data_IF_654725512116
#
_entry.id   IF_654725512116
#
_cell.length_a   1.000
_cell.length_b   1.000
_cell.length_c   1.000
_cell.angle_alpha   90.00
_cell.angle_beta   90.00
_cell.angle_gamma   90.00
#
_symmetry.space_group_name_H-M   'P 1'
#
loop_
_entity.id
_entity.type
_entity.pdbx_description
1 polymer ?
#
# COMPACT_ATOMS: atom_id res chain seq x y z
N UNK A 1 -6.91 25.61 -7.78
CA UNK A 1 -6.23 24.37 -7.65
C UNK A 1 -7.22 23.60 -8.28
N UNK A 2 -7.02 22.13 -9.03
CA UNK A 2 -7.62 21.44 -9.47
C UNK A 2 -7.09 20.20 -8.13
N UNK A 3 -8.17 19.40 -7.95
CA UNK A 3 -8.15 18.11 -6.80
C UNK A 3 -9.54 17.63 -7.64
N UNK A 4 -9.19 15.86 -6.97
CA UNK A 4 -10.22 15.08 -7.26
C UNK A 4 -10.98 15.02 -6.08
N UNK A 5 -12.52 15.19 -5.56
CA UNK A 5 -12.57 15.07 -4.58
C UNK A 5 -13.96 13.91 -4.51
N UNK A 6 -13.97 13.30 -3.34
CA UNK A 6 -15.10 12.98 -2.85
C UNK A 6 -16.41 13.98 -2.10
N UNK A 7 -17.37 13.90 -2.48
CA UNK A 7 -18.41 15.00 -2.30
C UNK A 7 -19.74 14.77 -1.75
N UNK A 8 -20.58 13.65 -2.32
CA UNK A 8 -21.91 13.20 -1.79
C UNK A 8 -21.56 11.55 -1.49
N UNK A 9 -21.63 11.04 -0.56
CA UNK A 9 -22.20 9.84 -0.45
C UNK A 9 -22.85 9.31 -1.68
N UNK A 10 -22.39 8.09 -1.62
CA UNK A 10 -23.04 6.95 -3.51
C UNK A 10 -22.38 7.59 -4.52
N UNK A 11 -21.95 8.98 -4.31
CA UNK A 11 -21.44 9.33 -6.05
C UNK A 11 -20.20 9.10 -6.28
N UNK A 12 -19.72 8.69 -7.14
CA UNK A 12 -18.28 9.32 -7.95
C UNK A 12 -17.59 10.14 -7.37
N UNK A 13 -16.11 10.18 -7.48
CA UNK A 13 -15.17 11.19 -7.50
C UNK A 13 -14.75 12.35 -8.51
N UNK A 14 -15.30 13.60 -7.92
CA UNK A 14 -15.48 14.88 -9.08
C UNK A 14 -13.97 15.45 -9.46
N UNK A 15 -13.54 15.80 -10.41
CA UNK A 15 -12.58 16.73 -10.23
C UNK A 15 -13.08 18.34 -9.96
N UNK A 16 -13.00 19.14 -9.27
CA UNK A 16 -13.32 20.39 -9.07
C UNK A 16 -11.82 21.37 -8.68
N UNK A 17 -12.50 22.91 -9.13
CA UNK A 17 -11.44 23.92 -8.53
C UNK A 17 -11.41 24.14 -7.55
N UNK A 18 -10.92 24.52 -5.86
CA UNK A 18 -10.52 24.76 -5.05
C UNK A 18 -9.56 25.79 -4.85
N UNK A 19 -9.28 26.37 -3.59
CA UNK A 19 -8.66 27.32 -3.15
C UNK A 19 -7.03 26.77 -3.39
N UNK A 20 -6.20 27.41 -3.13
CA UNK A 20 -4.48 26.74 -2.94
C UNK A 20 -4.40 26.65 -1.21
N UNK A 21 -4.27 25.62 -0.38
CA UNK A 21 -4.12 25.96 0.70
C UNK A 21 -2.78 26.82 1.23
N UNK A 22 -3.21 27.33 2.25
CA UNK A 22 -1.61 27.86 2.87
C UNK A 22 -1.20 27.02 3.99
N UNK A 23 -0.16 26.96 4.36
CA UNK A 23 0.56 26.43 5.57
C UNK A 23 0.45 27.08 6.49
N UNK A 24 -0.08 26.92 8.12
CA UNK A 24 0.21 26.88 8.90
C UNK A 24 1.97 27.01 10.11
N UNK A 25 1.38 27.57 10.84
CA UNK A 25 3.28 26.92 11.22
C UNK A 25 3.46 25.35 11.93
N UNK A 26 4.62 25.01 11.38
CA UNK A 26 4.82 23.74 11.36
C UNK A 26 4.89 22.38 10.48
N UNK A 27 3.43 23.41 9.47
CA UNK A 27 3.50 22.81 8.06
C UNK A 27 4.01 23.15 7.28
N UNK A 28 3.80 22.30 5.92
CA UNK A 28 4.64 22.09 4.85
C UNK A 28 3.87 21.87 3.28
N UNK A 29 3.79 22.97 2.28
CA UNK A 29 3.00 22.67 1.43
C UNK A 29 4.05 21.61 0.37
N UNK A 30 3.38 21.31 -0.64
CA UNK A 30 4.05 20.37 -1.50
C UNK A 30 3.30 20.80 -2.78
N UNK A 31 4.00 21.27 -3.66
CA UNK A 31 3.07 21.08 -5.27
C UNK A 31 3.09 19.46 -5.54
N UNK A 32 2.41 18.92 -5.89
CA UNK A 32 2.59 17.90 -5.97
C UNK A 32 2.89 17.16 -7.63
N UNK A 33 3.62 16.08 -7.68
CA UNK A 33 4.17 16.15 -9.10
C UNK A 33 3.49 14.30 -9.24
N UNK A 34 3.51 13.63 -8.18
CA UNK A 34 3.01 12.92 -9.03
C UNK A 34 1.70 11.78 -7.24
N UNK A 35 0.55 11.17 -7.66
CA UNK A 35 -0.14 10.79 -7.10
C UNK A 35 -0.42 9.77 -7.44
N UNK A 36 -0.13 8.36 -6.20
CA UNK A 36 -1.13 7.02 -6.80
C UNK A 36 -2.56 6.69 -6.05
N UNK A 37 -3.10 5.58 -7.40
CA UNK A 37 -4.81 5.58 -6.91
C UNK A 37 -4.78 4.04 -6.11
N UNK A 38 -5.58 4.28 -5.15
CA UNK A 38 -5.26 2.85 -4.55
C UNK A 38 -6.84 2.34 -4.55
N UNK A 39 -7.01 0.55 -3.94
CA UNK A 39 -8.66 0.25 -3.61
C UNK A 39 -8.94 1.05 -2.37
N UNK A 40 -7.81 1.67 -1.24
CA UNK A 40 -7.91 2.43 -0.36
C UNK A 40 -8.89 3.74 -0.41
N UNK A 41 -9.25 4.30 -1.72
CA UNK A 41 -9.94 5.66 -2.42
C UNK A 41 -11.53 4.74 -2.41
N UNK A 42 -11.04 3.69 -3.10
CA UNK A 42 -12.13 3.10 -3.22
C UNK A 42 -13.03 2.51 -1.70
N UNK A 43 -12.38 1.91 -0.71
CA UNK A 43 -13.27 1.89 0.45
C UNK A 43 -13.89 2.93 1.06
N UNK A 44 -13.39 4.27 1.07
CA UNK A 44 -13.86 5.53 1.49
C UNK A 44 -14.95 5.66 1.04
N UNK A 45 -15.03 5.70 -0.54
CA UNK A 45 -15.96 6.19 -1.41
C UNK A 45 -17.53 4.99 -0.88
N UNK A 46 -17.31 3.63 -0.56
CA UNK A 46 -18.48 2.60 -0.84
C UNK A 46 -18.60 2.40 0.37
N UNK A 47 -18.39 3.35 1.63
CA UNK A 47 -18.88 3.12 3.25
C UNK A 47 -20.49 3.70 2.74
N UNK A 48 -21.54 2.70 3.03
CA UNK A 48 -22.60 3.31 3.43
C UNK A 48 -22.55 4.33 4.46
N UNK A 49 -24.04 4.95 4.18
CA UNK A 49 -24.26 6.30 4.97
C UNK A 49 -24.27 6.49 6.20
N UNK A 50 -25.00 5.19 6.61
CA UNK A 50 -24.98 4.83 8.49
C UNK A 50 -23.50 4.54 8.65
N UNK A 51 -22.54 3.72 8.15
CA UNK A 51 -21.24 3.89 8.45
C UNK A 51 -19.67 4.87 8.05
N UNK A 52 -20.24 5.67 7.91
CA UNK A 52 -19.44 7.12 6.75
C UNK A 52 -18.73 7.77 8.09
N UNK A 53 -17.32 7.74 8.48
CA UNK A 53 -16.62 8.32 9.29
C UNK A 53 -15.98 9.80 9.06
N UNK A 54 -15.77 9.92 7.67
CA UNK A 54 -15.01 11.06 7.24
C UNK A 54 -15.79 12.27 7.03
N UNK A 55 -14.80 13.51 7.06
CA UNK A 55 -15.91 15.11 6.77
C UNK A 55 -15.94 14.70 4.94
N UNK A 56 -17.20 15.21 4.70
CA UNK A 56 -17.23 15.73 3.18
C UNK A 56 -17.00 17.13 2.98
N UNK A 57 -16.06 17.94 1.70
CA UNK A 57 -15.47 16.80 0.93
C UNK A 57 -14.36 16.89 0.92
N UNK A 58 -14.13 15.54 0.69
CA UNK A 58 -12.84 14.91 1.12
C UNK A 58 -11.68 14.75 0.05
N UNK A 59 -10.69 15.38 -0.45
CA UNK A 59 -9.84 15.06 -1.25
C UNK A 59 -9.17 13.92 -1.15
N UNK A 60 -9.11 12.88 -2.44
CA UNK A 60 -8.58 11.71 -2.43
C UNK A 60 -6.86 11.36 -2.30
N UNK A 61 -6.45 10.36 -2.81
CA UNK A 61 -5.11 9.99 -2.91
C UNK A 61 -4.41 10.14 -1.33
N UNK A 62 -4.22 8.57 -0.86
CA UNK A 62 -3.00 8.41 0.32
C UNK A 62 -1.35 8.24 -0.23
N UNK A 63 -1.52 8.31 -1.18
CA UNK A 63 0.04 8.17 -2.06
C UNK A 63 0.60 9.21 -2.99
N UNK A 64 1.41 9.92 -2.22
CA UNK A 64 1.96 11.32 -2.39
C UNK A 64 3.16 11.68 -2.62
N UNK A 65 3.70 12.13 -3.80
CA UNK A 65 5.33 12.80 -3.76
C UNK A 65 5.18 14.46 -4.59
N UNK A 66 6.15 15.12 -4.35
CA UNK A 66 5.86 16.03 -4.85
C UNK A 66 7.23 17.36 -3.83
N UNK A 67 7.13 18.31 -4.76
CA UNK A 67 7.87 18.94 -4.54
C UNK A 67 7.74 20.11 -3.17
N UNK A 68 8.83 20.78 -2.64
CA UNK A 68 8.33 21.85 -1.37
C UNK A 68 8.45 22.76 -2.10
N UNK A 69 6.83 23.73 -1.57
CA UNK A 69 6.81 24.78 -2.74
C UNK A 69 6.63 25.89 -1.31
N UNK A 70 5.96 25.78 -0.29
CA UNK A 70 6.17 26.86 0.85
C UNK A 70 6.38 25.99 2.24
N UNK A 71 6.84 26.32 3.08
CA UNK A 71 7.34 26.10 4.78
C UNK A 71 6.55 27.14 5.29
N UNK A 72 5.73 26.44 6.27
CA UNK A 72 5.28 27.46 7.68
C UNK A 72 6.10 27.72 8.66
N UNK A 73 5.95 28.42 9.43
CA UNK A 73 6.61 29.44 10.18
C UNK A 73 7.21 28.22 11.30
N UNK A 74 8.58 27.51 11.74
CA UNK A 74 9.28 26.87 12.36
C UNK A 74 9.66 25.47 11.91
N UNK A 75 9.45 25.11 10.94
CA UNK A 75 9.78 24.31 9.81
C UNK A 75 11.44 24.46 9.28
N UNK A 76 11.89 23.38 10.03
CA UNK A 76 13.44 22.95 10.44
C UNK A 76 13.62 21.62 9.47
N UNK A 77 14.99 21.43 8.76
CA UNK A 77 15.32 20.23 8.12
C UNK A 77 14.81 19.74 6.87
N UNK A 78 14.00 20.77 6.25
CA UNK A 78 13.22 20.40 4.81
C UNK A 78 13.66 21.60 3.67
N UNK A 79 14.10 20.78 2.91
CA UNK A 79 14.88 22.07 1.43
C UNK A 79 13.26 22.47 1.00
N UNK A 80 13.52 23.98 0.62
CA UNK A 80 12.59 24.47 -0.35
C UNK A 80 13.31 24.16 -1.68
N UNK A 81 12.04 23.57 -2.57
CA UNK A 81 12.36 22.95 -3.63
C UNK A 81 12.73 21.85 -3.63
N UNK A 82 13.01 20.76 -2.90
CA UNK A 82 13.39 19.44 -2.66
C UNK A 82 12.37 18.52 -3.02
N UNK A 83 12.47 17.57 -3.62
CA UNK A 83 11.45 16.43 -4.13
C UNK A 83 11.42 15.20 -2.32
N UNK A 84 10.07 15.01 -2.33
CA UNK A 84 9.97 14.13 -1.38
C UNK A 84 8.57 13.00 -1.55
N UNK A 85 8.27 12.18 -1.04
CA UNK A 85 7.62 11.48 -0.85
C UNK A 85 7.19 11.35 0.47
N UNK A 86 5.69 11.01 0.42
CA UNK A 86 4.38 11.42 1.67
C UNK A 86 4.61 10.48 2.01
N UNK A 87 5.02 10.17 3.57
CA UNK A 87 4.97 8.86 4.62
C UNK A 87 3.33 8.93 4.90
N UNK A 88 2.32 7.95 4.41
CA UNK A 88 0.90 8.30 4.66
C UNK A 88 0.54 7.93 6.23
N UNK A 89 0.92 7.20 7.05
CA UNK A 89 0.13 6.94 8.23
C UNK A 89 0.90 7.43 9.41
N UNK A 90 -0.06 9.04 9.00
CA UNK A 90 0.27 9.95 10.66
C UNK A 90 0.58 9.33 11.89
N UNK A 91 1.19 9.72 12.92
CA UNK A 91 0.88 9.68 14.02
C UNK A 91 0.91 10.48 14.81
N UNK A 92 0.80 10.54 16.25
CA UNK A 92 1.35 11.94 17.31
C UNK A 92 2.81 11.91 17.49
N UNK A 93 3.86 11.38 17.27
CA UNK A 93 4.74 11.55 17.28
C UNK A 93 5.47 11.10 18.80
N UNK A 94 4.57 11.10 19.79
CA UNK A 94 4.78 11.16 20.93
C UNK A 94 4.48 9.72 22.02
N UNK A 95 3.52 9.36 21.40
CA UNK A 95 3.14 7.33 21.65
C UNK A 95 3.96 6.55 21.64
N UNK A 96 4.12 5.55 22.60
CA UNK A 96 5.40 4.54 22.37
C UNK A 96 5.70 3.82 21.24
N UNK A 97 4.45 3.58 20.46
CA UNK A 97 4.90 3.50 18.74
C UNK A 97 5.32 4.49 17.92
N UNK A 98 5.09 5.82 17.86
CA UNK A 98 5.38 6.79 17.48
C UNK A 98 7.17 7.05 18.21
N UNK A 99 7.06 6.89 19.09
CA UNK A 99 8.85 7.22 19.65
C UNK A 99 9.53 5.73 19.16
N UNK A 100 9.58 4.78 18.61
CA UNK A 100 9.78 3.81 18.13
C UNK A 100 9.46 4.27 16.09
N UNK A 101 9.50 5.26 15.53
CA UNK A 101 9.06 5.05 14.29
C UNK A 101 7.80 4.11 13.61
N UNK A 102 6.86 3.46 14.63
CA UNK A 102 5.61 2.86 14.31
C UNK A 102 4.71 3.68 14.24
N UNK A 103 4.40 4.97 13.40
CA UNK A 103 2.85 5.56 13.24
C UNK A 103 2.03 4.76 12.92
N UNK A 104 2.06 4.25 12.03
CA UNK A 104 0.89 3.68 11.53
C UNK A 104 0.77 2.70 12.65
N UNK A 105 1.20 2.21 13.75
CA UNK A 105 0.09 1.90 15.25
C UNK A 105 0.38 2.65 16.08
N UNK A 106 0.29 4.18 15.41
CA UNK A 106 -0.33 5.36 16.46
C UNK A 106 -1.52 5.31 17.44
N UNK A 107 -0.99 4.82 18.97
CA UNK A 107 -2.49 4.61 19.44
C UNK A 107 -3.34 5.61 20.00
N UNK A 108 -2.85 7.08 19.97
CA UNK A 108 -3.78 8.15 19.78
C UNK A 108 -4.25 9.10 18.46
N UNK A 109 -4.00 8.79 17.71
CA UNK A 109 -4.01 9.41 16.02
C UNK A 109 -6.00 9.57 16.32
N UNK A 110 -6.71 8.53 16.59
CA UNK A 110 -8.08 9.01 16.65
C UNK A 110 -8.58 10.32 17.71
N UNK A 111 -7.77 9.83 18.74
CA UNK A 111 -7.95 10.45 19.81
C UNK A 111 -7.70 12.25 19.93
N UNK A 112 -6.87 12.20 18.86
CA UNK A 112 -6.34 13.72 18.55
C UNK A 112 -6.80 14.06 17.07
N UNK A 113 -7.62 12.99 16.39
CA UNK A 113 -8.44 13.91 15.49
C UNK A 113 -6.92 13.74 14.17
N UNK A 114 -6.30 13.04 14.74
CA UNK A 114 -5.29 12.75 13.06
C UNK A 114 -5.54 11.59 12.03
N UNK A 115 -5.57 12.16 10.74
CA UNK A 115 -6.12 11.53 9.72
C UNK A 115 -5.20 11.37 8.74
N UNK A 116 -4.40 10.05 7.91
CA UNK A 116 -3.69 9.87 7.06
C UNK A 116 -4.19 10.81 5.53
N UNK A 117 -3.82 11.32 4.53
CA UNK A 117 -4.06 11.81 3.61
C UNK A 117 -5.12 10.95 2.83
N UNK A 118 -5.45 11.50 2.18
CA UNK A 118 -6.82 11.01 1.48
C UNK A 118 -7.90 9.73 2.31
N UNK A 119 -7.47 9.52 3.44
CA UNK A 119 -7.77 8.80 4.52
C UNK A 119 -8.65 9.46 5.36
N UNK A 120 -9.04 10.59 5.66
CA UNK A 120 -9.71 11.96 6.43
C UNK A 120 -8.81 12.99 6.57
N UNK A 121 -7.51 13.22 6.15
CA UNK A 121 -7.06 14.25 6.27
C UNK A 121 -6.82 14.75 4.28
N UNK A 122 -7.29 16.02 3.92
CA UNK A 122 -7.44 15.99 2.13
C UNK A 122 -5.83 15.23 2.35
N UNK A 123 -6.30 14.72 0.69
CA UNK A 123 -4.99 13.69 0.32
C UNK A 123 -4.52 14.73 -1.17
N UNK A 124 -3.48 13.61 -1.56
CA UNK A 124 -2.47 14.26 -2.80
C UNK A 124 -2.96 14.21 -4.12
N UNK A 125 -4.34 13.76 -4.58
CA UNK A 125 -5.07 13.69 -5.47
C UNK A 125 -5.44 15.06 -6.16
N UNK A 126 -4.42 16.55 -5.79
CA UNK A 126 -4.54 17.75 -6.15
C UNK A 126 -3.40 18.53 -6.64
N UNK A 127 -3.34 19.13 -7.19
CA UNK A 127 -2.00 20.16 -7.33
C UNK A 127 -1.08 20.40 -6.21
N UNK A 128 -1.58 20.56 -5.19
CA UNK A 128 -0.88 20.67 -3.73
C UNK A 128 -1.52 20.37 -2.50
N UNK A 129 -0.81 20.12 -1.68
CA UNK A 129 -0.73 18.76 -0.53
C UNK A 129 -0.04 19.97 0.83
N UNK A 130 -0.59 19.64 1.55
CA UNK A 130 -0.55 20.61 3.41
C UNK A 130 -0.15 18.78 4.10
N UNK A 131 1.55 18.97 4.22
CA UNK A 131 1.87 17.81 5.10
C UNK A 131 2.12 18.51 6.50
N UNK A 132 1.46 17.80 7.37
CA UNK A 132 1.44 18.53 8.87
C UNK A 132 2.53 18.30 9.92
N UNK A 133 3.60 18.23 9.21
CA UNK A 133 4.94 17.96 10.47
C UNK A 133 5.76 17.27 9.08
N UNK A 134 7.11 17.77 9.10
CA UNK A 134 8.09 17.72 8.92
C UNK A 134 8.80 16.00 8.71
N UNK A 135 8.32 15.25 9.62
CA UNK A 135 8.26 14.25 9.60
C UNK A 135 7.96 13.07 8.56
N UNK A 136 6.50 13.68 8.23
CA UNK A 136 6.15 12.84 7.16
C UNK A 136 6.61 12.81 5.56
N UNK A 137 7.74 13.30 5.51
CA UNK A 137 8.39 13.51 3.96
C UNK A 137 9.42 12.99 4.59
N UNK A 138 9.54 11.92 3.24
CA UNK A 138 11.03 10.77 2.97
C UNK A 138 11.15 12.00 1.85
N UNK A 139 12.92 11.58 1.72
CA UNK A 139 13.28 12.77 0.04
C UNK A 139 13.04 11.70 -0.76
N UNK A 140 12.75 11.40 -1.80
CA UNK A 140 12.88 10.63 -3.26
C UNK A 140 14.22 11.42 -3.40
N UNK A 141 15.46 12.02 -3.82
CA UNK A 141 16.58 12.22 -4.02
C UNK A 141 16.29 12.16 -5.58
N UNK A 142 17.32 11.37 -6.63
CA UNK A 142 17.15 11.23 -7.59
C UNK A 142 16.26 9.91 -8.36
N UNK A 143 15.38 9.65 -7.58
CA UNK A 143 14.08 9.04 -7.99
C UNK A 143 12.92 9.69 -8.88
N UNK A 144 12.58 9.27 -9.82
CA UNK A 144 11.47 9.86 -10.25
C UNK A 144 9.97 9.73 -9.46
N UNK A 145 9.26 10.76 -9.06
CA UNK A 145 8.30 10.74 -8.42
C UNK A 145 6.84 9.38 -9.22
N UNK A 146 6.91 9.90 -10.14
CA UNK A 146 6.09 9.32 -11.05
C UNK A 146 5.78 7.75 -11.19
N UNK A 147 7.23 7.20 -11.11
CA UNK A 147 7.16 5.50 -11.42
C UNK A 147 7.52 4.94 -9.81
N UNK A 148 7.71 6.37 -8.51
CA UNK A 148 8.38 5.67 -7.65
C UNK A 148 6.98 6.18 -6.45
N UNK A 149 5.80 6.63 -6.79
CA UNK A 149 4.90 7.28 -5.76
C UNK A 149 3.89 5.83 -5.24
N UNK A 150 3.69 5.45 -5.65
CA UNK A 150 2.97 4.14 -5.34
C UNK A 150 3.40 2.85 -4.59
N UNK A 151 5.21 3.32 -4.24
CA UNK A 151 6.02 2.53 -3.54
C UNK A 151 5.31 3.59 -1.69
N UNK A 152 4.95 4.61 -1.73
CA UNK A 152 4.48 4.98 -0.76
C UNK A 152 3.24 4.07 0.61
N UNK A 153 2.86 3.37 -0.71
CA UNK A 153 1.86 2.29 0.51
C UNK A 153 2.09 1.04 -0.39
N UNK A 154 2.20 0.92 -2.00
CA UNK A 154 2.25 -0.41 -2.46
C UNK A 154 3.69 -1.40 -2.57
N UNK A 155 4.27 -0.70 -2.31
CA UNK A 155 6.16 -0.93 -1.81
C UNK A 155 5.76 -0.71 -0.39
N UNK A 156 5.90 -0.06 0.58
CA UNK A 156 5.60 -0.12 2.19
C UNK A 156 4.83 -1.11 2.50
N UNK A 157 3.45 -1.72 2.21
CA UNK A 157 2.59 -2.24 2.47
C UNK A 157 2.70 -3.79 2.70
N UNK A 158 3.51 -4.20 1.37
CA UNK A 158 3.89 -5.19 1.52
C UNK A 158 5.49 -5.38 2.10
N UNK A 159 6.29 -4.46 2.32
CA UNK A 159 7.63 -4.36 2.73
C UNK A 159 7.46 -4.46 4.24
N UNK A 160 6.29 -4.17 4.89
CA UNK A 160 6.19 -4.50 5.87
C UNK A 160 5.79 -5.95 6.44
N UNK A 161 5.16 -6.23 5.66
CA UNK A 161 4.55 -7.35 6.15
C UNK A 161 5.70 -8.60 5.49
N UNK A 162 6.22 -8.04 4.92
CA UNK A 162 7.38 -9.56 4.37
C UNK A 162 8.58 -9.42 5.66
N UNK A 163 8.82 -8.31 6.06
CA UNK A 163 9.78 -8.17 7.45
C UNK A 163 9.14 -8.76 8.47
N UNK A 164 7.91 -8.19 8.55
CA UNK A 164 7.13 -9.23 9.81
C UNK A 164 7.64 -10.80 10.02
N UNK A 165 7.96 -11.30 8.67
CA UNK A 165 7.44 -12.73 8.64
C UNK A 165 9.51 -13.23 8.17
N UNK A 166 10.03 -12.54 8.23
CA UNK A 166 11.32 -12.73 8.12
C UNK A 166 12.10 -13.91 8.57
N UNK A 167 11.85 -14.57 9.81
CA UNK A 167 12.16 -15.91 10.51
C UNK A 167 11.48 -16.90 9.39
N UNK A 168 10.55 -17.00 8.66
CA UNK A 168 10.17 -17.73 8.11
C UNK A 168 10.54 -17.77 6.28
N UNK A 169 11.31 -16.35 6.33
CA UNK A 169 12.26 -16.46 4.50
C UNK A 169 13.29 -16.94 4.67
N UNK A 170 13.68 -18.01 5.04
CA UNK A 170 15.13 -18.58 4.99
C UNK A 170 15.62 -19.37 3.65
N UNK A 171 16.50 -19.32 3.36
CA UNK A 171 17.15 -20.49 2.28
C UNK A 171 16.55 -21.42 2.19
N UNK A 172 15.68 -21.71 0.90
CA UNK A 172 14.31 -23.35 -0.04
C UNK A 172 13.33 -23.12 1.17
N UNK A 173 12.71 -21.86 1.50
CA UNK A 173 11.47 -21.67 2.00
C UNK A 173 10.69 -21.23 0.58
N UNK A 174 9.25 -21.24 1.05
CA UNK A 174 8.18 -21.28 -0.08
C UNK A 174 7.76 -20.01 0.75
N UNK A 175 7.50 -18.63 -0.59
CA UNK A 175 6.46 -17.75 0.17
C UNK A 175 5.58 -17.75 -1.44
N UNK A 176 4.24 -17.61 -0.71
CA UNK A 176 3.42 -17.44 -1.56
C UNK A 176 2.49 -15.96 -1.71
N UNK A 177 2.56 -15.42 -3.11
CA UNK A 177 2.02 -14.09 -2.81
C UNK A 177 0.62 -14.50 -3.64
N UNK A 178 -0.57 -14.19 -2.88
CA UNK A 178 -2.15 -14.21 -3.34
C UNK A 178 -2.72 -12.76 -3.45
N UNK A 179 -2.90 -12.90 -4.63
CA UNK A 179 -3.30 -11.05 -5.24
C UNK A 179 -1.66 -10.81 -5.99
N UNK A 180 -1.54 -10.86 -7.29
CA UNK A 180 -0.60 -10.41 -7.94
C UNK A 180 -0.70 -8.65 -8.60
N UNK A 181 -1.69 -8.41 -8.09
CA UNK A 181 -1.96 -6.89 -8.55
C UNK A 181 -1.15 -5.59 -8.20
N UNK A 182 -1.86 -4.06 -7.75
CA UNK A 182 -0.75 -3.26 -7.05
C UNK A 182 0.14 -3.49 -6.10
N UNK A 183 0.02 -4.38 -5.28
CA UNK A 183 0.72 -4.30 -3.97
C UNK A 183 1.70 -5.86 -4.13
N UNK A 184 0.58 -7.02 -4.85
CA UNK A 184 1.68 -8.13 -5.14
C UNK A 184 2.56 -8.20 -6.11
N UNK A 185 2.67 -7.59 -7.11
CA UNK A 185 4.19 -7.43 -8.12
C UNK A 185 4.89 -6.40 -7.34
N UNK A 186 5.08 -6.12 -6.47
CA UNK A 186 5.90 -5.18 -6.17
C UNK A 186 6.47 -6.09 -4.71
N UNK A 187 5.15 -6.59 -4.15
CA UNK A 187 5.70 -7.27 -3.02
C UNK A 187 6.63 -8.86 -3.50
N UNK A 188 6.52 -9.37 -4.55
CA UNK A 188 7.13 -10.14 -5.55
C UNK A 188 8.47 -10.16 -5.62
N UNK A 189 8.86 -8.63 -6.18
CA UNK A 189 10.42 -8.02 -5.98
C UNK A 189 10.71 -7.93 -4.80
N UNK A 190 10.09 -7.37 -4.11
CA UNK A 190 10.54 -7.54 -2.52
C UNK A 190 11.21 -8.27 -2.19
N UNK A 191 9.82 -9.75 -2.19
CA UNK A 191 10.53 -11.02 -1.99
C UNK A 191 12.37 -11.68 -2.13
N UNK A 192 11.99 -11.19 -3.94
CA UNK A 192 13.39 -11.04 -4.67
C UNK A 192 14.59 -10.68 -4.26
N UNK A 193 14.48 -9.70 -3.55
CA UNK A 193 15.46 -8.91 -3.26
C UNK A 193 16.09 -9.08 -1.75
N UNK A 194 14.78 -9.50 -0.95
CA UNK A 194 15.87 -9.36 0.57
C UNK A 194 15.89 -10.64 0.79
N UNK A 195 15.25 -11.74 0.40
CA UNK A 195 15.63 -13.30 0.55
C UNK A 195 16.02 -14.11 -0.55
N UNK A 196 16.05 -15.62 -0.44
CA UNK A 196 16.33 -16.52 -1.06
C UNK A 196 15.48 -17.43 -0.76
N UNK A 197 14.35 -17.20 -0.89
CA UNK A 197 12.65 -18.18 -1.13
C UNK A 197 12.61 -18.36 -2.55
N UNK A 198 11.47 -19.82 -2.44
CA UNK A 198 10.47 -19.98 -3.75
C UNK A 198 9.44 -19.36 -3.85
N UNK A 199 9.07 -18.27 -4.82
CA UNK A 199 8.10 -17.78 -4.54
C UNK A 199 6.83 -17.90 -5.43
N UNK A 200 5.93 -18.10 -5.26
CA UNK A 200 4.41 -18.79 -5.96
C UNK A 200 3.34 -17.47 -6.22
N UNK A 201 3.35 -17.07 -6.95
CA UNK A 201 2.40 -16.39 -7.11
C UNK A 201 0.44 -16.85 -7.79
N UNK A 202 -0.51 -16.00 -6.67
CA UNK A 202 -1.57 -16.83 -7.06
C UNK A 202 -2.42 -15.33 -7.61
N UNK A 203 -3.34 -15.81 -8.50
CA UNK A 203 -4.34 -14.87 -9.16
C UNK A 203 -5.38 -15.37 -9.77
N UNK A 204 -6.36 -14.72 -9.67
CA UNK A 204 -7.57 -15.10 -11.63
C UNK A 204 -7.20 -14.62 -12.40
N UNK A 205 -6.36 -13.63 -12.63
CA UNK A 205 -6.42 -12.74 -13.99
C UNK A 205 -5.03 -13.69 -14.43
N UNK A 206 -5.07 -14.23 -15.95
CA UNK A 206 -3.34 -14.75 -16.45
C UNK A 206 -2.71 -13.67 -16.69
N UNK A 207 -3.39 -12.78 -16.80
CA UNK A 207 -2.32 -11.22 -17.79
C UNK A 207 -1.57 -10.90 -16.10
N UNK A 208 -2.18 -10.92 -14.86
CA UNK A 208 -1.50 -10.58 -13.68
C UNK A 208 -0.86 -11.36 -12.97
N UNK A 209 -0.39 -12.69 -13.70
CA UNK A 209 0.16 -14.05 -13.12
C UNK A 209 1.06 -13.70 -14.86
N UNK A 210 1.03 -13.27 -15.81
CA UNK A 210 2.35 -13.09 -16.50
C UNK A 210 2.77 -12.03 -16.04
N UNK A 211 2.56 -10.85 -15.56
CA UNK A 211 3.65 -9.62 -14.91
C UNK A 211 4.32 -9.85 -13.41
N UNK A 212 3.06 -11.22 -12.73
CA UNK A 212 4.19 -11.78 -11.18
C UNK A 212 5.29 -12.37 -12.32
N UNK A 213 5.63 -13.46 -13.05
CA UNK A 213 5.94 -14.33 -13.37
C UNK A 213 7.53 -13.13 -14.61
N UNK A 214 7.29 -12.04 -14.90
CA UNK A 214 7.93 -10.69 -15.47
C UNK A 214 8.50 -10.36 -14.19
N UNK A 215 8.29 -10.20 -13.30
CA UNK A 215 8.61 -9.37 -11.81
C UNK A 215 9.60 -10.68 -10.91
N UNK A 216 8.98 -11.91 -11.70
CA UNK A 216 10.03 -12.94 -10.91
C UNK A 216 9.93 -13.67 -9.64
N UNK A 217 8.41 -14.08 -10.37
CA UNK A 217 8.01 -15.37 -9.54
C UNK A 217 8.41 -16.70 -9.77
N UNK A 218 8.51 -17.89 -9.49
CA UNK A 218 9.04 -18.61 -9.79
C UNK A 218 7.90 -19.87 -10.35
N UNK A 219 6.98 -19.39 -9.82
CA UNK A 219 5.42 -20.31 -10.05
C UNK A 219 4.31 -19.13 -10.03
N UNK A 220 3.51 -19.81 -10.65
CA UNK A 220 2.08 -19.38 -11.01
C UNK A 220 1.01 -20.06 -10.69
N UNK A 221 -0.01 -19.80 -10.09
CA UNK A 221 -1.16 -20.75 -9.81
C UNK A 221 -2.74 -19.44 -10.18
N UNK A 222 -3.34 -20.18 -11.10
CA UNK A 222 -4.70 -19.57 -11.50
C UNK A 222 -5.36 -19.60 -9.83
N UNK A 223 -6.05 -18.90 -9.58
CA UNK A 223 -6.44 -19.19 -8.24
C UNK A 223 -8.56 -19.73 -8.55
N UNK A 224 -8.21 -20.40 -7.44
CA UNK A 224 -9.86 -21.32 -7.82
C UNK A 224 -9.72 -22.48 -6.81
N UNK A 225 -10.59 -23.48 -6.38
CA UNK A 225 -10.64 -24.61 -6.06
C UNK A 225 -9.17 -25.45 -5.28
N UNK A 226 -8.95 -25.29 -6.48
CA UNK A 226 -7.46 -26.66 -6.13
C UNK A 226 -6.37 -25.87 -5.89
N UNK A 227 -6.35 -24.11 -5.91
CA UNK A 227 -5.44 -23.70 -6.05
C UNK A 227 -4.09 -23.78 -4.58
N UNK A 228 -4.96 -24.15 -3.67
CA UNK A 228 -4.13 -24.94 -2.47
C UNK A 228 -3.54 -25.91 -2.63
N UNK A 229 -3.74 -27.06 -3.10
CA UNK A 229 -3.73 -28.32 -3.55
C UNK A 229 -2.57 -28.22 -4.55
N UNK A 230 -2.25 -27.17 -5.84
CA UNK A 230 -1.09 -26.84 -6.67
C UNK A 230 -0.16 -26.43 -5.77
N UNK A 231 -0.56 -25.73 -5.01
CA UNK A 231 0.79 -25.10 -4.00
C UNK A 231 1.34 -26.14 -3.15
N UNK A 232 0.25 -27.38 -2.39
CA UNK A 232 1.07 -28.08 -1.58
C UNK A 232 1.91 -28.97 -2.41
N UNK A 233 1.72 -29.42 -4.11
CA UNK A 233 2.06 -29.67 -4.76
C UNK A 233 3.72 -29.98 -4.92
N UNK A 234 3.53 -28.05 -5.46
CA UNK A 234 4.81 -27.29 -5.53
C UNK A 234 5.90 -27.41 -4.41
N UNK A 235 5.15 -27.28 -3.27
CA UNK A 235 5.89 -27.43 -1.49
C UNK A 235 5.84 -29.01 -1.18
N UNK A 236 6.33 -29.96 -2.15
CA UNK A 236 6.25 -31.47 -1.90
C UNK A 236 5.58 -31.80 -0.97
N UNK A 237 3.73 -31.21 -0.67
CA UNK A 237 2.91 -31.42 0.42
C UNK A 237 3.24 -31.35 1.49
N UNK A 238 4.37 -29.91 1.55
CA UNK A 238 4.25 -29.17 2.96
C UNK A 238 3.82 -28.07 3.36
N UNK A 239 3.30 -27.15 1.71
CA UNK A 239 2.88 -25.99 2.22
C UNK A 239 4.11 -24.78 2.34
N UNK A 240 3.70 -23.68 2.10
CA UNK A 240 4.51 -22.38 2.39
C UNK A 240 4.73 -22.13 3.72
N UNK A 241 5.91 -21.84 3.96
CA UNK A 241 6.30 -21.07 4.99
C UNK A 241 5.54 -19.83 5.07
N UNK A 242 5.67 -19.12 4.08
CA UNK A 242 5.36 -18.10 4.07
C UNK A 242 3.85 -17.19 3.46
N UNK A 243 2.88 -16.97 3.92
CA UNK A 243 1.52 -16.87 2.72
C UNK A 243 1.08 -15.17 2.68
N UNK A 244 1.40 -14.53 1.88
CA UNK A 244 0.97 -12.86 1.89
C UNK A 244 -0.13 -12.82 0.78
N UNK A 245 -1.17 -12.40 1.52
CA UNK A 245 -2.52 -12.61 0.83
C UNK A 245 -3.22 -11.01 1.32
N UNK A 246 -3.12 -10.30 -0.27
CA UNK A 246 -2.98 -8.75 -0.63
C UNK A 246 -4.99 -8.77 -0.94
N UNK A 247 -5.51 -9.57 -1.12
CA UNK A 247 -6.79 -9.83 -1.66
C UNK A 247 -7.69 -9.79 -0.17
N UNK A 248 -7.52 -10.63 0.76
CA UNK A 248 -8.22 -10.93 2.01
C UNK A 248 -9.60 -10.99 1.78
N UNK A 249 -10.44 -11.70 0.33
CA UNK A 249 -11.54 -12.25 0.63
C UNK A 249 -11.82 -13.89 1.22
N UNK A 250 -12.53 -13.88 1.65
CA UNK A 250 -13.12 -15.18 2.09
C UNK A 250 -12.14 -16.24 1.23
N UNK A 251 -12.21 -16.73 -0.11
CA UNK A 251 -12.00 -17.62 -1.01
C UNK A 251 -10.64 -17.34 -0.94
N UNK A 252 -9.66 -16.41 -0.62
CA UNK A 252 -7.96 -16.24 -0.48
C UNK A 252 -7.75 -16.46 0.35
N UNK A 253 -8.59 -15.98 1.83
CA UNK A 253 -8.23 -16.45 3.15
C UNK A 253 -8.05 -17.76 3.48
N UNK A 254 -8.97 -18.94 3.34
CA UNK A 254 -9.43 -20.33 2.85
C UNK A 254 -8.52 -20.96 2.09
N UNK A 255 -7.60 -20.13 0.85
CA UNK A 255 -6.47 -20.69 0.03
C UNK A 255 -5.54 -20.42 1.37
N UNK A 256 -4.69 -19.66 1.60
CA UNK A 256 -3.85 -19.33 2.46
C UNK A 256 -3.91 -20.19 3.63
N UNK A 257 -5.33 -20.27 4.39
CA UNK A 257 -5.36 -21.33 5.36
C UNK A 257 -4.83 -22.69 5.32
N UNK A 258 -5.35 -23.08 3.82
CA UNK A 258 -4.98 -24.78 3.25
C UNK A 258 -3.17 -24.83 2.96
N UNK A 259 -2.99 -23.45 2.39
CA UNK A 259 -1.93 -23.82 1.72
C UNK A 259 -0.73 -23.48 2.52
N UNK A 260 -0.73 -23.06 3.90
CA UNK A 260 0.54 -22.58 4.68
C UNK A 260 0.73 -23.98 5.55
N UNK A 261 2.15 -23.81 5.96
CA UNK A 261 2.52 -24.98 6.67
C UNK A 261 2.57 -24.76 7.86
N UNK A 262 3.03 -25.75 8.37
CA UNK A 262 3.27 -26.44 9.79
C UNK A 262 4.32 -25.04 10.37
N UNK A 263 3.86 -24.40 11.34
CA UNK A 263 5.21 -23.50 12.35
C UNK A 263 5.44 -22.18 10.98
N UNK A 264 4.20 -21.82 9.97
CA UNK A 264 4.42 -21.00 9.00
C UNK A 264 3.36 -19.85 9.43
N UNK A 265 3.45 -18.85 8.75
CA UNK A 265 3.40 -17.62 8.31
C UNK A 265 2.17 -17.26 8.08
N UNK A 266 1.05 -16.17 8.23
CA UNK A 266 -0.13 -15.60 6.98
C UNK A 266 -0.21 -13.91 7.49
N UNK A 267 0.06 -13.05 6.11
CA UNK A 267 -0.08 -11.82 6.57
C UNK A 267 -1.48 -11.76 5.63
N UNK A 268 -2.76 -11.27 6.45
CA UNK A 268 -3.57 -10.70 5.49
C UNK A 268 -3.53 -9.10 5.64
N UNK A 269 -3.09 -8.91 4.12
CA UNK A 269 -2.77 -7.53 3.79
C UNK A 269 -4.06 -6.68 3.19
N UNK A 270 -4.78 -7.25 1.82
CA UNK A 270 -6.16 -7.03 1.68
C UNK A 270 -7.29 -6.99 2.59
N UNK A 271 -8.31 -5.80 2.09
CA UNK A 271 -9.56 -5.69 2.85
C UNK A 271 -10.71 -5.91 2.47
N UNK A 272 -10.48 -7.36 1.45
CA UNK A 272 -11.79 -7.93 0.73
C UNK A 272 -12.65 -8.57 2.10
N UNK A 273 -12.51 -8.24 3.41
CA UNK A 273 -13.65 -8.65 4.17
C UNK A 273 -13.00 -10.26 4.76
N UNK A 274 -12.63 -10.75 4.31
CA UNK A 274 -12.53 -12.46 5.15
C UNK A 274 -12.13 -12.24 6.35
N UNK A 275 -12.68 -13.43 6.87
CA UNK A 275 -12.43 -14.38 7.85
C UNK A 275 -11.61 -15.37 8.59
N UNK A 276 -10.16 -15.24 9.01
CA UNK A 276 -9.62 -16.37 8.97
C UNK A 276 -9.59 -17.57 10.57
N UNK A 277 -10.50 -18.20 10.77
CA UNK A 277 -10.61 -18.85 11.98
C UNK A 277 -9.10 -19.33 12.12
N UNK A 278 -8.82 -18.91 13.73
CA UNK A 278 -7.26 -19.15 14.45
C UNK A 278 -8.32 -19.74 16.05
N UNK A 279 -7.43 -21.37 15.89
CA UNK A 279 -6.95 -21.51 17.23
C UNK A 279 -6.40 -23.16 16.45
N UNK A 280 -6.18 -23.86 17.52
CA UNK A 280 -5.31 -25.45 17.79
C UNK A 280 -5.66 -26.25 16.94
N UNK A 281 -7.30 -26.29 16.43
CA UNK A 281 -7.44 -27.29 15.35
C UNK A 281 -8.04 -26.68 13.74
N UNK A 282 -7.74 -25.35 13.67
CA UNK A 282 -8.26 -24.84 12.67
C UNK A 282 -7.34 -24.52 11.87
N UNK A 283 -5.46 -24.15 12.30
CA UNK A 283 -4.72 -24.02 11.14
C UNK A 283 -3.26 -24.68 11.91
N UNK A 284 -3.12 -25.26 10.78
CA UNK A 284 -1.64 -25.99 10.61
C UNK A 284 -0.96 -25.47 12.25
N UNK A 285 0.07 -26.82 13.20
CA UNK A 285 0.37 -26.20 14.32
C UNK A 285 1.69 -25.09 14.22
N UNK A 286 1.29 -24.33 15.01
CA UNK A 286 2.28 -22.98 15.41
C UNK A 286 2.55 -22.06 14.18
N UNK A 287 1.53 -22.19 13.46
CA UNK A 287 1.06 -20.84 12.62
C UNK A 287 1.14 -19.39 12.89
N UNK A 288 1.40 -18.42 12.36
CA UNK A 288 1.08 -17.00 12.77
C UNK A 288 0.53 -16.85 12.08
N UNK A 289 -0.42 -15.85 12.63
CA UNK A 289 -1.62 -14.90 11.61
C UNK A 289 -0.95 -13.34 12.24
N UNK A 290 -1.10 -12.71 11.05
CA UNK A 290 -1.06 -11.23 11.20
C UNK A 290 -1.81 -9.95 9.93
N UNK A 291 -2.43 -9.13 10.91
CA UNK A 291 -3.27 -8.02 9.67
C UNK A 291 -2.01 -7.34 10.06
N UNK A 292 -0.97 -6.76 9.30
CA UNK A 292 0.06 -5.70 9.09
C UNK A 292 -1.14 -4.49 8.71
N UNK A 293 -0.40 -3.33 9.21
CA UNK A 293 -0.99 -1.59 8.84
C UNK A 293 -0.22 -1.30 8.10
N UNK A 294 0.06 -0.79 7.11
CA UNK A 294 0.72 -0.34 6.30
C UNK A 294 2.36 -0.08 6.77
N UNK A 295 3.02 0.78 6.79
CA UNK A 295 4.38 0.24 7.19
C UNK A 295 5.14 1.61 8.10
N UNK A 296 6.02 1.43 8.58
CA UNK A 296 7.03 2.37 9.26
C UNK A 296 8.13 3.68 8.79
N UNK A 297 7.66 4.75 8.84
CA UNK A 297 8.76 5.52 8.06
C UNK A 297 9.75 4.99 7.81
N UNK A 298 11.22 4.42 8.55
CA UNK A 298 12.13 3.96 8.31
C UNK A 298 12.36 2.63 6.91
N UNK A 299 11.10 2.20 6.93
CA UNK A 299 10.55 0.92 6.27
C UNK A 299 10.53 1.50 4.73
N UNK A 300 10.02 2.52 4.45
CA UNK A 300 9.66 3.36 3.24
C UNK A 300 10.94 3.94 2.85
N UNK A 301 11.85 4.38 3.74
CA UNK A 301 13.21 4.37 3.44
C UNK A 301 13.75 3.59 2.58
N UNK A 302 13.79 2.21 3.33
CA UNK A 302 14.37 1.14 3.06
C UNK A 302 13.95 0.52 1.43
N UNK A 303 12.45 1.05 1.11
CA UNK A 303 11.47 0.34 -0.15
C UNK A 303 12.20 1.43 -1.25
N UNK A 304 12.52 2.75 -0.38
CA UNK A 304 12.95 3.45 -1.71
C UNK A 304 14.92 3.35 -1.97
N UNK A 305 15.18 2.73 -0.60
CA UNK A 305 16.51 2.59 -1.31
C UNK A 305 16.63 1.27 -2.43
N UNK A 306 15.80 0.47 -2.33
CA UNK A 306 15.52 -0.79 -2.96
C UNK A 306 15.27 -0.43 -4.39
N UNK A 307 14.54 0.33 -4.55
CA UNK A 307 14.24 1.39 -5.84
C UNK A 307 15.31 2.17 -6.29
N UNK A 308 16.15 2.60 -5.69
CA UNK A 308 17.27 3.27 -6.35
C UNK A 308 18.30 2.42 -6.75
N UNK A 309 18.30 1.49 -6.24
CA UNK A 309 19.78 0.42 -6.58
C UNK A 309 18.32 -0.65 -7.88
N UNK A 310 17.76 -0.09 -8.39
CA UNK A 310 16.36 -0.91 -9.59
C UNK A 310 15.95 -2.24 -9.13
N UNK A 311 16.06 -2.64 -7.48
CA UNK A 311 15.86 -4.19 -7.14
C UNK A 311 14.52 -4.06 -6.96
N UNK A 312 13.41 -2.92 -7.12
CA UNK A 312 11.97 -2.49 -7.14
C UNK A 312 12.05 -1.72 -7.67
N UNK A 313 10.69 -2.50 -9.29
CA UNK A 313 10.11 -1.30 -10.03
C UNK A 313 8.62 -1.52 -9.67
N UNK A 314 7.97 -0.04 -10.01
CA UNK A 314 6.46 -0.25 -10.33
C UNK A 314 5.86 -0.27 -11.46
N UNK A 315 5.24 -1.09 -11.94
CA UNK A 315 5.05 -1.04 -13.47
C UNK A 315 3.59 0.09 -13.67
N UNK A 316 3.59 0.93 -13.73
CA UNK A 316 2.35 2.43 -13.55
C UNK A 316 2.28 2.68 -14.99
N UNK A 317 1.27 2.96 -15.15
CA UNK A 317 -0.19 3.62 -15.81
C UNK A 317 -0.24 5.38 -15.68
N UNK A 318 0.10 6.38 -16.49
CA UNK A 318 0.03 7.26 -15.98
C UNK A 318 -0.75 8.60 -16.82
N UNK A 319 -1.90 8.97 -16.34
CA UNK A 319 -2.94 9.72 -16.18
C UNK A 319 -3.17 11.44 -15.93
N UNK A 320 -3.41 12.33 -16.48
CA UNK A 320 -3.40 13.49 -16.08
C UNK A 320 -5.12 13.88 -14.71
N UNK A 321 -4.46 14.66 -13.98
CA UNK A 321 -5.92 14.95 -13.22
C UNK A 321 -6.91 15.03 -13.86
N UNK A 322 -7.70 15.47 -14.74
CA UNK A 322 -8.54 15.84 -15.92
C UNK A 322 -9.01 14.23 -16.16
N UNK A 323 -8.09 13.25 -16.18
CA UNK A 323 -8.61 12.17 -16.50
C UNK A 323 -8.86 10.75 -15.27
N UNK A 324 -9.11 11.50 -13.89
CA UNK A 324 -8.66 10.71 -12.72
C UNK A 324 -10.13 9.96 -12.64
N UNK A 325 -11.43 10.36 -13.21
CA UNK A 325 -12.33 9.29 -13.02
C UNK A 325 -12.24 8.53 -13.50
N UNK A 326 -11.74 8.54 -15.27
CA UNK A 326 -11.73 7.17 -15.83
C UNK A 326 -10.39 6.54 -14.89
N UNK A 327 -9.35 6.98 -15.03
CA UNK A 327 -8.67 5.88 -13.66
C UNK A 327 -8.97 5.54 -12.63
N UNK A 328 -10.10 5.85 -11.56
CA UNK A 328 -10.72 4.94 -10.71
C UNK A 328 -11.54 3.90 -11.66
N UNK A 329 -12.25 4.56 -12.96
CA UNK A 329 -13.55 3.74 -13.39
C UNK A 329 -12.43 2.26 -13.39
N UNK A 330 -11.19 2.48 -14.16
CA UNK A 330 -10.80 1.08 -14.98
C UNK A 330 -9.86 0.57 -13.33
N UNK A 331 -9.50 1.35 -12.24
CA UNK A 331 -9.06 0.79 -11.18
C UNK A 331 -10.22 -0.45 -10.59
N UNK A 332 -11.28 0.26 -10.32
CA UNK A 332 -12.69 -0.70 -10.02
C UNK A 332 -13.09 -1.74 -10.78
N UNK A 333 -12.46 -1.26 -12.02
CA UNK A 333 -12.98 -2.71 -13.32
C UNK A 333 -12.10 -3.68 -13.39
N UNK A 334 -10.64 -3.38 -12.49
CA UNK A 334 -9.50 -4.30 -12.31
C UNK A 334 -8.63 -4.67 -13.14
N UNK A 335 -8.83 -3.34 -14.65
CA UNK A 335 -8.15 -3.66 -15.66
C UNK A 335 -7.23 -2.45 -15.98
N UNK A 336 -6.29 -2.11 -14.52
CA UNK A 336 -5.04 -1.37 -14.50
C UNK A 336 -3.88 -2.81 -14.76
N UNK A 337 -3.18 -2.71 -14.94
CA UNK A 337 -2.13 -3.51 -14.93
C UNK A 337 -1.06 -2.51 -14.39
N UNK A 338 -0.44 -2.97 -13.09
CA UNK A 338 0.35 -2.50 -12.03
C UNK A 338 -0.52 -1.84 -11.31
N UNK A 339 0.33 -0.30 -11.56
CA UNK A 339 -0.34 0.76 -10.90
C UNK A 339 -1.12 1.93 -11.81
N UNK A 340 -1.77 2.86 -11.15
CA UNK A 340 -2.28 4.30 -11.71
C UNK A 340 -1.81 5.30 -10.94
N UNK A 341 -1.43 6.18 -11.72
CA UNK A 341 -0.71 7.39 -11.07
C UNK A 341 -1.30 8.63 -11.91
N UNK A 342 -1.74 9.50 -10.89
CA UNK A 342 -2.48 10.96 -11.59
C UNK A 342 -1.46 11.92 -11.04
N UNK A 343 -0.59 12.56 -12.35
CA UNK A 343 0.26 13.71 -12.71
C UNK A 343 -0.67 14.89 -12.36
N UNK A 344 -1.07 15.78 -11.28
CA UNK A 344 -1.67 16.48 -11.33
C UNK A 344 -0.99 17.81 -12.57
#
# INVERSE_FOLDING_TARGET
MKAVQYREIGKGPEVVEIDIPEPGPGQIRLKVTAAGLCHSDWFVMDLPAEAYVYSLPLTLGQEGAGIVDKLGEGVEGIELGGSYAVYGPWGCGQCRACSQGQENYCTRAAELGIAPPGLGAPGAMAEYLIIDDARHLVPLGDLDPVETVSLTDAGLTPYHAIRAAQPKLFPGATAVVIGAGGLGHVGIQILRAISAVTVIAVDQSEEKLALASEVGAHHTVLAGPDAAEQIRALTGGKGAEAVFDFVGAQATIDTSRAAVAVDGHVSIVGIGGGLMPTGFFSTPYGVSVRAPYWGSRSELGEVLDLARVGAVTVHTEVYGIDDAVTAYEKLHAGTVRGRAVIVP
#
